data_IF_404873499956
#
_entry.id   IF_404873499956
#
_cell.length_a   1.000
_cell.length_b   1.000
_cell.length_c   1.000
_cell.angle_alpha   90.00
_cell.angle_beta   90.00
_cell.angle_gamma   90.00
#
_symmetry.space_group_name_H-M   'P 1'
#
loop_
_entity.id
_entity.type
_entity.pdbx_description
1 polymer ?
#
# COMPACT_ATOMS: atom_id res chain seq x y z
N UNK A 1 -5.36 5.81 -7.04
CA UNK A 1 -5.45 4.68 -7.08
C UNK A 1 -6.58 3.99 -6.76
N UNK A 2 -6.43 3.08 -5.41
CA UNK A 2 -7.29 1.74 -4.68
C UNK A 2 -8.44 2.67 -4.39
N UNK A 3 -9.10 4.20 -3.94
CA UNK A 3 -10.13 4.84 -4.00
C UNK A 3 -11.03 4.73 -5.29
N UNK A 4 -10.37 5.13 -6.66
CA UNK A 4 -10.90 5.05 -7.71
C UNK A 4 -10.89 3.64 -8.09
N UNK A 5 -10.73 2.89 -8.00
CA UNK A 5 -10.76 1.39 -8.33
C UNK A 5 -11.99 1.03 -7.63
N UNK A 6 -12.06 1.35 -6.34
CA UNK A 6 -13.37 1.15 -5.31
C UNK A 6 -14.67 1.67 -5.57
N UNK A 7 -14.13 3.16 -5.76
CA UNK A 7 -15.44 3.46 -6.72
C UNK A 7 -16.07 3.23 -8.11
N UNK A 8 -14.96 2.52 -9.08
CA UNK A 8 -15.39 1.91 -10.29
C UNK A 8 -16.56 0.74 -10.15
N UNK A 9 -15.46 -0.25 -9.25
CA UNK A 9 -15.82 -1.35 -8.73
C UNK A 9 -17.04 -1.45 -7.68
N UNK A 10 -17.10 -1.27 -7.22
CA UNK A 10 -17.94 -1.18 -6.00
C UNK A 10 -19.13 0.15 -5.77
N UNK A 11 -19.14 1.18 -6.33
CA UNK A 11 -19.68 2.42 -5.92
C UNK A 11 -19.27 2.89 -4.65
N UNK A 12 -18.00 2.93 -4.01
CA UNK A 12 -18.05 3.37 -2.82
C UNK A 12 -17.26 4.75 -3.15
N UNK A 13 -17.98 5.15 -2.23
CA UNK A 13 -17.38 7.25 -2.55
C UNK A 13 -16.16 7.40 -1.17
N UNK A 14 -15.63 8.57 -2.56
CA UNK A 14 -14.69 9.01 -1.26
C UNK A 14 -15.21 9.82 -0.75
N UNK A 15 -14.85 10.15 1.26
CA UNK A 15 -15.17 11.45 1.45
C UNK A 15 -14.08 12.35 2.29
N UNK A 16 -14.25 13.42 1.88
CA UNK A 16 -12.79 14.64 2.27
C UNK A 16 -12.04 14.05 3.74
N UNK A 17 -10.99 14.22 3.68
CA UNK A 17 -10.54 14.25 5.73
C UNK A 17 -10.47 15.80 5.72
N UNK A 18 -10.46 16.21 6.95
CA UNK A 18 -10.72 17.38 7.56
C UNK A 18 -8.70 18.36 6.84
N UNK A 19 -8.24 17.12 6.77
CA UNK A 19 -6.25 18.07 6.94
C UNK A 19 -6.15 16.62 6.14
N UNK A 20 -5.25 17.30 5.38
CA UNK A 20 -3.76 16.11 4.60
C UNK A 20 -3.53 15.18 5.23
N UNK A 21 -3.75 13.70 4.90
CA UNK A 21 -3.11 13.22 5.55
C UNK A 21 -1.80 12.40 5.08
N UNK A 22 -0.62 13.05 5.50
CA UNK A 22 0.96 13.11 5.24
C UNK A 22 1.88 12.29 5.94
N UNK A 23 2.19 11.41 5.85
CA UNK A 23 3.45 10.85 6.68
C UNK A 23 3.76 9.56 6.77
N UNK A 24 4.35 8.41 7.91
CA UNK A 24 4.37 7.36 7.91
C UNK A 24 3.74 6.89 9.19
N UNK A 25 2.80 6.02 9.08
CA UNK A 25 1.88 5.19 9.63
C UNK A 25 2.07 4.40 10.34
N UNK A 26 1.92 3.97 11.55
CA UNK A 26 1.71 2.64 12.09
C UNK A 26 0.35 2.14 11.97
N UNK A 27 0.08 0.78 10.97
CA UNK A 27 -0.48 -0.14 10.88
C UNK A 27 -1.14 -1.37 11.21
N UNK A 28 -1.86 -1.76 11.93
CA UNK A 28 -2.03 -2.99 12.15
C UNK A 28 -2.56 -4.33 11.61
N UNK A 29 -2.04 -5.46 11.20
CA UNK A 29 -2.52 -6.25 10.65
C UNK A 29 -3.73 -7.40 11.19
N UNK A 30 -5.15 -7.14 10.32
CA UNK A 30 -6.27 -7.66 11.24
C UNK A 30 -6.47 -8.91 10.84
N UNK A 31 -6.00 -9.38 10.17
CA UNK A 31 -6.04 -11.03 9.36
C UNK A 31 -4.62 -11.53 8.70
N UNK A 32 -4.05 -11.72 9.51
CA UNK A 32 -2.61 -12.51 9.90
C UNK A 32 -2.96 -13.83 8.94
N UNK A 33 -3.60 -14.70 8.57
CA UNK A 33 -3.98 -15.50 7.70
C UNK A 33 -4.04 -14.94 6.25
N UNK A 34 -4.22 -13.86 6.40
CA UNK A 34 -4.56 -13.54 4.72
C UNK A 34 -3.34 -13.19 4.11
N UNK A 35 -2.77 -14.30 3.15
CA UNK A 35 -1.85 -14.61 2.33
C UNK A 35 -1.03 -13.30 2.29
N UNK A 36 -1.76 -11.82 2.08
CA UNK A 36 -0.57 -10.86 1.77
C UNK A 36 -0.29 -10.67 2.52
N UNK A 37 -0.22 -11.21 3.92
CA UNK A 37 0.62 -10.49 5.28
C UNK A 37 1.40 -11.61 5.45
N UNK A 38 1.55 -12.69 4.88
CA UNK A 38 2.75 -14.20 5.40
C UNK A 38 3.62 -13.28 5.65
N UNK A 39 4.73 -13.52 6.44
CA UNK A 39 5.78 -12.82 7.54
C UNK A 39 5.59 -11.51 7.75
N UNK A 40 4.41 -10.84 7.83
CA UNK A 40 4.66 -9.62 8.64
C UNK A 40 4.48 -10.10 10.41
N UNK A 41 5.00 -8.91 10.81
CA UNK A 41 4.56 -9.12 12.38
C UNK A 41 3.01 -8.22 12.67
N UNK A 42 2.88 -8.29 13.87
CA UNK A 42 1.52 -8.14 14.10
C UNK A 42 1.13 -6.09 13.58
N UNK A 43 2.07 -5.91 13.38
CA UNK A 43 2.23 -4.16 12.75
C UNK A 43 3.44 -4.19 12.32
N UNK A 44 3.22 -2.99 11.07
CA UNK A 44 4.23 -2.56 9.86
C UNK A 44 4.03 -0.72 9.69
N UNK A 45 5.29 -0.11 9.28
CA UNK A 45 4.62 1.27 9.13
C UNK A 45 4.51 0.91 7.36
N UNK A 46 3.40 1.96 6.62
CA UNK A 46 3.84 2.58 5.65
C UNK A 46 3.79 4.43 5.38
N UNK A 47 4.05 4.86 4.22
CA UNK A 47 3.88 6.14 3.61
C UNK A 47 2.41 6.28 3.24
N UNK A 48 1.47 7.54 3.68
CA UNK A 48 0.48 7.80 3.04
C UNK A 48 0.77 9.26 2.79
N UNK A 49 -0.22 9.60 1.70
CA UNK A 49 -0.26 10.74 1.23
C UNK A 49 -1.93 11.16 0.65
N UNK A 50 -3.00 11.62 1.15
CA UNK A 50 -4.22 11.92 0.48
C UNK A 50 -4.94 12.92 1.35
N UNK A 51 -6.03 13.38 1.06
CA UNK A 51 -6.89 14.03 1.40
C UNK A 51 -7.96 13.49 1.41
N UNK A 52 -8.51 12.02 1.23
CA UNK A 52 -9.71 11.74 1.07
C UNK A 52 -9.61 10.23 1.91
N UNK A 53 -10.56 9.65 1.94
CA UNK A 53 -10.85 8.20 2.65
C UNK A 53 -12.18 7.70 2.35
N UNK A 54 -12.30 6.49 2.20
CA UNK A 54 -13.57 5.75 2.18
C UNK A 54 -13.76 4.95 3.39
N UNK A 55 -14.98 4.98 4.04
CA UNK A 55 -15.89 5.12 5.09
C UNK A 55 -15.73 2.99 5.79
N UNK A 56 -15.65 2.76 6.56
CA UNK A 56 -15.91 1.48 7.05
C UNK A 56 -16.96 1.00 6.59
N UNK A 57 -18.26 2.14 7.18
CA UNK A 57 -19.71 1.71 6.72
C UNK A 57 -19.79 1.12 5.27
N UNK A 58 -19.38 2.08 4.17
CA UNK A 58 -19.74 1.96 2.83
C UNK A 58 -19.13 0.94 2.44
N UNK A 59 -17.91 -0.15 2.95
CA UNK A 59 -17.33 -0.94 2.41
C UNK A 59 -18.00 -1.97 2.77
N UNK A 60 -18.40 -2.28 4.33
CA UNK A 60 -19.28 -3.16 4.77
C UNK A 60 -20.53 -3.40 3.90
N UNK A 61 -21.35 -2.23 3.40
CA UNK A 61 -22.85 -2.33 3.18
C UNK A 61 -22.09 -2.44 1.02
N UNK A 62 -21.53 -2.15 1.23
CA UNK A 62 -21.47 -2.06 -0.42
C UNK A 62 -20.27 -3.26 -1.27
N UNK A 63 -19.46 -3.88 -0.23
CA UNK A 63 -18.53 -5.16 -0.80
C UNK A 63 -18.34 -5.76 0.35
N UNK A 64 -17.99 -7.17 -0.72
CA UNK A 64 -17.61 -8.62 0.20
C UNK A 64 -15.91 -8.51 0.82
N UNK A 65 -15.62 -7.39 0.46
CA UNK A 65 -14.02 -7.27 0.87
C UNK A 65 -13.74 -7.14 2.39
N UNK A 66 -12.29 -8.10 2.22
CA UNK A 66 -11.82 -8.33 3.65
C UNK A 66 -11.02 -7.21 3.82
N UNK A 67 -10.97 -6.82 5.46
CA UNK A 67 -10.57 -5.54 5.74
C UNK A 67 -8.98 -5.87 6.99
N UNK A 68 -8.00 -6.71 5.67
CA UNK A 68 -6.75 -6.80 5.84
C UNK A 68 -5.58 -6.11 6.93
N UNK A 69 -5.71 -4.96 6.59
CA UNK A 69 -4.96 -3.80 7.79
C UNK A 69 -5.68 -2.90 8.00
N UNK A 70 -5.64 -2.17 9.20
CA UNK A 70 -6.34 -1.30 9.52
C UNK A 70 -5.24 -0.11 10.38
N UNK A 71 -5.51 1.15 10.94
CA UNK A 71 -4.93 2.24 11.93
C UNK A 71 -5.08 2.71 12.32
N UNK A 72 -4.92 3.13 13.66
CA UNK A 72 -6.18 4.38 14.11
C UNK A 72 -6.06 5.55 13.82
N UNK A 73 -4.48 6.08 12.76
CA UNK A 73 -4.64 7.27 12.20
C UNK A 73 -4.79 7.43 11.08
N UNK A 74 -4.92 5.93 10.38
CA UNK A 74 -5.16 5.77 8.64
C UNK A 74 -6.55 5.62 8.78
N UNK A 75 -7.11 4.65 9.31
CA UNK A 75 -8.45 4.05 8.88
C UNK A 75 -8.16 2.92 8.23
N UNK A 76 -9.16 2.40 7.30
CA UNK A 76 -8.74 1.42 6.55
C UNK A 76 -7.45 1.44 5.77
N UNK A 77 -6.81 0.62 5.52
CA UNK A 77 -4.95 0.69 4.70
C UNK A 77 -4.99 -0.04 3.86
N UNK A 78 -5.74 -1.62 3.91
CA UNK A 78 -5.61 -2.90 3.19
C UNK A 78 -6.69 -3.28 3.06
N UNK A 79 -7.60 -3.63 1.89
CA UNK A 79 -8.38 -4.47 1.61
C UNK A 79 -8.13 -5.51 0.53
N UNK A 80 -9.01 -6.51 0.53
CA UNK A 80 -9.02 -7.75 -0.71
C UNK A 80 -10.06 -8.46 -0.53
N UNK A 81 -10.36 -8.92 -1.85
CA UNK A 81 -11.21 -9.82 -2.22
C UNK A 81 -10.48 -11.62 -1.42
N UNK A 82 -11.55 -12.01 -1.66
CA UNK A 82 -10.73 -13.42 -0.47
C UNK A 82 -9.89 -14.09 -1.58
N UNK A 83 -10.23 -14.03 -2.93
CA UNK A 83 -9.35 -14.44 -3.99
C UNK A 83 -8.16 -13.69 -4.57
N UNK A 84 -7.94 -13.01 -3.74
CA UNK A 84 -6.75 -11.78 -4.28
C UNK A 84 -6.39 -11.43 -5.77
N UNK A 85 -8.19 -11.44 -6.16
CA UNK A 85 -8.09 -10.82 -7.67
C UNK A 85 -8.28 -9.24 -7.65
N UNK A 86 -8.72 -8.81 -6.79
CA UNK A 86 -8.56 -6.93 -5.53
C UNK A 86 -8.02 -7.08 -4.76
N UNK A 87 -7.07 -6.23 -4.61
CA UNK A 87 -6.26 -5.57 -3.77
C UNK A 87 -5.97 -4.16 -3.77
N UNK A 88 -6.34 -3.80 -2.56
CA UNK A 88 -6.43 -2.08 -2.84
C UNK A 88 -5.62 -1.32 -1.32
N UNK A 89 -4.37 -1.21 -1.59
CA UNK A 89 -3.56 -0.37 -0.91
C UNK A 89 -4.29 0.81 -0.64
N UNK A 90 -4.22 1.66 0.45
CA UNK A 90 -3.80 2.99 0.48
C UNK A 90 -2.40 3.58 0.94
N UNK A 91 -2.03 2.85 1.28
CA UNK A 91 -0.83 3.50 1.90
C UNK A 91 0.14 2.95 0.29
N UNK A 92 1.27 3.86 0.35
CA UNK A 92 2.35 4.00 -0.57
C UNK A 92 3.42 3.12 -0.52
N UNK A 93 3.47 1.58 -0.71
CA UNK A 93 4.57 0.53 -0.51
C UNK A 93 5.65 1.18 -1.67
N UNK A 94 5.32 1.85 -3.41
CA UNK A 94 6.06 2.00 -3.92
C UNK A 94 7.12 3.13 -3.59
N UNK A 95 6.59 4.27 -2.74
CA UNK A 95 7.39 5.25 -2.30
C UNK A 95 8.97 5.03 -2.07
N UNK A 96 9.78 5.56 -2.56
CA UNK A 96 11.14 6.09 -2.31
C UNK A 96 11.13 7.26 -1.21
N UNK A 97 12.85 6.97 -0.48
CA UNK A 97 13.04 7.52 0.76
C UNK A 97 12.25 9.18 0.59
N UNK A 98 13.02 9.68 -0.29
CA UNK A 98 12.32 10.73 -0.45
C UNK A 98 11.16 11.84 -1.27
N UNK A 99 10.03 10.54 -1.40
CA UNK A 99 8.96 10.87 -2.27
C UNK A 99 8.12 12.07 -1.56
N UNK A 100 7.61 11.41 0.00
CA UNK A 100 7.33 12.61 0.79
C UNK A 100 7.65 14.26 1.26
N UNK A 101 9.15 14.25 1.15
CA UNK A 101 10.41 15.28 1.01
C UNK A 101 9.99 16.03 -0.45
N UNK A 102 9.97 15.49 -1.44
CA UNK A 102 9.81 16.10 -2.49
C UNK A 102 8.13 16.61 -3.19
N UNK A 103 7.47 15.83 -2.15
CA UNK A 103 5.58 16.14 -2.04
C UNK A 103 5.87 17.61 -1.21
N UNK A 104 6.15 17.47 0.12
CA UNK A 104 6.57 18.44 1.17
C UNK A 104 7.23 19.80 0.27
N UNK A 105 7.87 19.60 -0.50
CA UNK A 105 8.53 21.00 -0.86
C UNK A 105 8.27 21.48 -2.17
N UNK A 106 7.24 20.24 -2.84
CA UNK A 106 6.34 20.97 -3.95
C UNK A 106 5.11 22.10 -3.43
N UNK A 107 4.56 21.38 -2.38
CA UNK A 107 3.42 21.96 -1.97
C UNK A 107 3.61 23.55 -1.15
N UNK A 108 5.11 23.60 -0.60
CA UNK A 108 5.45 24.61 -0.21
C UNK A 108 5.92 25.97 -1.09
N UNK A 109 6.47 25.54 -2.39
CA UNK A 109 6.80 26.42 -3.58
C UNK A 109 5.37 26.47 -4.24
N UNK A 110 4.32 25.90 -4.28
CA UNK A 110 3.46 26.49 -4.65
C UNK A 110 2.39 27.41 -3.73
N UNK A 111 3.03 27.14 -2.26
CA UNK A 111 2.26 28.41 -1.48
C UNK A 111 1.33 27.81 -0.67
N UNK A 112 1.12 26.45 0.01
CA UNK A 112 -0.04 25.72 0.07
C UNK A 112 0.16 25.70 1.76
N UNK A 113 1.28 26.55 2.35
CA UNK A 113 1.73 25.77 3.47
C UNK A 113 1.16 24.82 4.15
N UNK A 114 2.13 23.48 3.67
CA UNK A 114 1.82 21.83 4.29
C UNK A 114 2.16 21.87 5.47
N UNK A 115 1.15 21.07 6.39
CA UNK A 115 2.29 20.40 7.69
C UNK A 115 3.42 19.33 7.02
N UNK A 116 4.37 19.22 8.30
CA UNK A 116 4.94 18.66 7.97
C UNK A 116 4.76 17.20 7.89
N UNK A 117 5.61 16.83 7.04
CA UNK A 117 4.97 14.96 7.15
C UNK A 117 5.22 13.76 8.21
N UNK A 118 4.40 13.51 8.91
CA UNK A 118 4.22 13.33 10.43
C UNK A 118 5.33 11.84 10.08
N UNK A 119 5.45 11.75 11.21
CA UNK A 119 7.06 10.50 11.55
C UNK A 119 8.10 10.36 10.33
N UNK A 120 7.96 11.01 9.72
CA UNK A 120 8.96 11.36 8.30
C UNK A 120 10.37 11.67 8.66
N UNK A 121 10.57 12.24 8.94
CA UNK A 121 11.75 13.21 9.22
C UNK A 121 12.37 13.12 10.71
N UNK A 122 13.92 12.57 10.57
CA UNK A 122 14.47 13.05 12.20
C UNK A 122 13.31 13.99 13.25
N UNK A 123 12.57 13.70 14.47
CA UNK A 123 12.28 14.94 15.01
C UNK A 123 11.58 16.07 14.58
N UNK A 124 10.73 15.15 13.07
CA UNK A 124 9.89 16.40 12.32
C UNK A 124 10.84 17.64 12.05
N UNK A 125 11.93 17.32 11.88
CA UNK A 125 12.66 18.51 11.31
C UNK A 125 13.40 18.60 9.71
N UNK A 126 12.49 19.21 8.86
CA UNK A 126 12.43 18.40 7.42
C UNK A 126 13.76 19.13 6.60
N UNK A 127 14.78 19.76 7.64
CA UNK A 127 16.29 20.20 7.18
C UNK A 127 16.95 18.45 7.18
N UNK A 128 16.46 17.79 8.10
CA UNK A 128 17.32 16.15 8.07
C UNK A 128 16.92 15.36 6.97
N UNK A 129 17.54 13.89 6.67
CA UNK A 129 17.18 13.13 5.60
C UNK A 129 16.61 12.10 6.42
N UNK A 130 15.13 11.65 5.62
CA UNK A 130 14.43 11.09 6.23
C UNK A 130 14.84 9.51 5.89
N UNK A 131 14.43 8.77 6.88
CA UNK A 131 14.76 7.18 7.50
C UNK A 131 13.49 6.36 6.43
N UNK A 132 13.94 5.52 5.85
CA UNK A 132 13.47 4.46 5.21
C UNK A 132 13.48 3.70 5.94
N UNK A 133 11.97 3.18 6.51
CA UNK A 133 11.46 2.04 7.43
C UNK A 133 10.55 1.59 7.04
N UNK A 134 9.78 1.37 5.48
CA UNK A 134 8.30 0.38 4.98
C UNK A 134 9.13 -0.54 3.91
N UNK A 135 10.63 -0.31 3.36
CA UNK A 135 11.17 -1.01 2.70
C UNK A 135 10.71 -2.59 2.51
N UNK A 136 10.62 -3.36 3.75
CA UNK A 136 11.07 -4.54 3.60
C UNK A 136 9.06 -4.79 3.78
N UNK A 137 8.41 -4.28 4.24
CA UNK A 137 7.07 -4.30 4.49
C UNK A 137 6.30 -4.24 3.47
N UNK A 138 7.17 -3.50 2.32
CA UNK A 138 6.60 -3.49 0.77
C UNK A 138 7.28 -4.39 -0.19
N UNK A 139 8.53 -4.81 0.14
CA UNK A 139 9.28 -6.23 -0.45
C UNK A 139 8.30 -7.14 0.11
N UNK A 140 7.92 -7.73 1.58
CA UNK A 140 6.82 -8.63 1.72
C UNK A 140 5.41 -8.70 0.78
N UNK A 141 4.60 -7.46 1.06
CA UNK A 141 3.81 -7.39 0.53
C UNK A 141 3.76 -7.82 -1.00
N UNK A 142 4.19 -6.98 -2.04
CA UNK A 142 4.45 -7.49 -3.28
C UNK A 142 5.11 -8.94 -3.43
N UNK A 143 5.88 -9.07 -3.10
CA UNK A 143 6.57 -10.72 -3.45
C UNK A 143 5.07 -11.87 -2.82
N UNK A 144 4.18 -11.68 -1.55
CA UNK A 144 3.13 -12.54 -1.66
C UNK A 144 2.36 -12.26 -2.29
N UNK A 145 1.94 -11.02 -2.63
CA UNK A 145 0.97 -10.86 -3.73
C UNK A 145 1.26 -11.53 -5.18
N UNK A 146 2.79 -11.50 -5.78
CA UNK A 146 3.22 -12.24 -6.81
C UNK A 146 3.22 -13.56 -6.59
N UNK A 147 3.28 -14.06 -5.22
CA UNK A 147 3.46 -15.75 -5.23
C UNK A 147 2.22 -16.10 -4.90
N UNK A 148 0.86 -15.54 -4.09
CA UNK A 148 -0.02 -16.20 -3.62
C UNK A 148 -1.53 -16.12 -4.94
N UNK A 149 -1.34 -15.02 -5.63
CA UNK A 149 -2.36 -13.94 -6.37
C UNK A 149 -1.89 -14.47 -7.63
N UNK A 150 -1.43 -13.38 -8.11
CA UNK A 150 -0.71 -13.59 -9.50
C UNK A 150 -0.40 -15.30 -10.28
N UNK A 151 1.01 -15.52 -9.50
CA UNK A 151 1.00 -17.16 -9.92
C UNK A 151 0.04 -18.24 -9.53
N UNK A 152 -0.78 -18.10 -8.83
CA UNK A 152 -1.71 -19.22 -8.39
C UNK A 152 -2.66 -19.00 -9.56
N UNK A 153 -2.67 -18.45 -10.36
CA UNK A 153 -4.09 -17.59 -11.20
C UNK A 153 -3.83 -17.66 -12.81
N UNK A 154 -2.13 -17.50 -12.84
CA UNK A 154 -1.64 -17.96 -13.84
C UNK A 154 -2.13 -19.15 -14.41
N UNK A 155 -2.39 -19.65 -15.47
CA UNK A 155 -2.53 -21.18 -16.29
C UNK A 155 -1.00 -21.17 -17.01
N UNK A 156 0.03 -22.14 -15.69
CA UNK A 156 1.36 -22.47 -15.97
C UNK A 156 1.13 -23.96 -16.47
N UNK A 157 1.91 -23.86 -17.82
CA UNK A 157 2.09 -25.91 -18.13
C UNK A 157 3.13 -25.65 -18.70
N UNK A 158 3.60 -26.58 -17.34
CA UNK A 158 5.26 -27.07 -17.79
C UNK A 158 5.60 -27.59 -18.66
N UNK A 159 4.46 -28.61 -19.77
CA UNK A 159 4.88 -29.49 -20.41
C UNK A 159 4.80 -28.53 -21.81
N UNK A 160 4.34 -26.97 -21.93
CA UNK A 160 4.39 -25.77 -22.83
C UNK A 160 5.77 -25.27 -22.74
N UNK A 161 6.84 -25.56 -21.66
CA UNK A 161 8.39 -24.63 -22.03
C UNK A 161 8.68 -25.74 -23.16
N UNK A 162 8.87 -24.85 -24.04
CA UNK A 162 10.17 -25.44 -24.89
C UNK A 162 11.46 -25.87 -24.34
N UNK A 163 12.46 -27.03 -24.48
CA UNK A 163 13.47 -27.00 -23.80
C UNK A 163 14.18 -26.02 -24.13
N UNK A 164 14.07 -24.10 -23.97
CA UNK A 164 14.91 -23.76 -24.49
C UNK A 164 16.31 -23.79 -23.76
N UNK A 165 17.22 -24.71 -23.48
CA UNK A 165 18.60 -24.88 -22.61
C UNK A 165 19.61 -23.93 -23.57
N UNK A 166 19.28 -23.46 -24.72
CA UNK A 166 20.36 -22.82 -25.30
C UNK A 166 20.89 -21.80 -24.57
N UNK A 167 20.61 -21.01 -23.51
CA UNK A 167 20.90 -19.86 -22.53
C UNK A 167 22.35 -20.63 -21.28
N UNK A 168 22.89 -21.61 -21.23
CA UNK A 168 24.02 -22.12 -21.02
C UNK A 168 25.00 -22.39 -21.12
N UNK A 169 25.30 -21.87 -22.54
CA UNK A 169 26.51 -22.18 -23.49
C UNK A 169 27.09 -20.88 -23.30
N UNK A 170 27.83 -20.23 -22.20
CA UNK A 170 29.11 -19.39 -22.20
C UNK A 170 29.47 -19.43 -20.54
N UNK A 171 29.76 -20.42 -20.01
CA UNK A 171 30.42 -20.46 -19.30
C UNK A 171 32.09 -20.65 -19.79
#
# INVERSE_FOLDING_TARGET
>A
GAQAGLYYKHGVDKVPLSEKLSGIYKQTVDMPENFLMNGFDDSFVSPHSRYTEVTLEDIKDKTDLDIVVSGPEVGLSILASKNLREVYSFGHFEYDRDTLAREYRRDLDAGINPDVPANYFPEDDPSQEPKLRWNLAASAFFSNWINYAVYQETPYRLEELEDDFSFYGYL
#
